data_IF_582857635255
#
_entry.id   IF_582857635255
#
_cell.length_a   1.000
_cell.length_b   1.000
_cell.length_c   1.000
_cell.angle_alpha   90.00
_cell.angle_beta   90.00
_cell.angle_gamma   90.00
#
_symmetry.space_group_name_H-M   'P 1'
#
loop_
_entity.id
_entity.type
_entity.pdbx_description
1 polymer ?
#
# COMPACT_ATOMS: atom_id res chain seq x y z
N UNK A 1 -0.70 23.12 15.40
CA UNK A 1 0.42 22.54 15.13
C UNK A 1 0.29 20.88 15.13
N UNK A 2 1.29 20.01 14.07
CA UNK A 2 0.48 18.89 14.15
C UNK A 2 1.54 18.48 15.76
N UNK A 3 0.61 17.25 16.50
CA UNK A 3 1.42 17.18 17.71
C UNK A 3 2.33 15.83 17.00
N UNK A 4 3.49 15.47 18.04
CA UNK A 4 4.61 14.81 17.65
C UNK A 4 3.71 13.00 17.38
N UNK A 5 2.80 12.99 17.98
CA UNK A 5 2.06 11.43 17.64
C UNK A 5 1.06 11.38 15.99
N UNK A 6 0.83 12.94 16.04
CA UNK A 6 0.60 13.25 14.01
C UNK A 6 1.60 12.95 13.12
N UNK A 7 2.70 13.31 13.93
CA UNK A 7 4.30 13.27 13.14
C UNK A 7 4.78 11.94 13.39
N UNK A 8 4.31 11.21 13.62
CA UNK A 8 4.95 9.33 14.07
C UNK A 8 3.88 8.64 13.25
N UNK A 9 2.96 8.63 13.32
CA UNK A 9 1.87 8.16 12.35
C UNK A 9 2.06 7.83 10.63
N UNK A 10 3.01 9.36 10.33
CA UNK A 10 3.51 9.33 8.67
C UNK A 10 4.58 8.70 8.61
N UNK A 11 5.58 8.10 9.38
CA UNK A 11 6.75 7.34 9.31
C UNK A 11 6.82 6.16 9.82
N UNK A 12 6.23 6.30 11.52
CA UNK A 12 6.64 4.48 12.05
C UNK A 12 6.28 3.53 11.28
N UNK A 13 4.46 3.44 10.29
CA UNK A 13 4.12 2.20 10.14
C UNK A 13 5.39 1.78 9.12
N UNK A 14 6.05 3.07 8.03
CA UNK A 14 6.59 2.40 7.30
C UNK A 14 8.28 1.70 7.46
N UNK A 15 8.49 2.45 8.90
CA UNK A 15 9.88 1.62 9.48
C UNK A 15 9.53 0.36 9.82
N UNK A 16 8.59 -0.24 10.79
CA UNK A 16 7.94 -1.00 10.52
C UNK A 16 7.88 -1.82 9.80
N UNK A 17 7.42 -1.74 8.82
CA UNK A 17 7.14 -2.57 7.44
C UNK A 17 8.20 -2.69 7.31
N UNK A 18 9.13 -1.60 6.86
CA UNK A 18 10.80 -2.23 6.09
C UNK A 18 11.19 -3.47 7.28
N UNK A 19 11.51 -3.22 8.62
CA UNK A 19 11.64 -4.48 9.24
C UNK A 19 11.17 -5.65 9.33
N UNK A 20 10.26 -6.17 9.11
CA UNK A 20 9.49 -6.53 8.87
C UNK A 20 10.04 -7.54 7.51
N UNK A 21 10.21 -6.62 6.30
CA UNK A 21 10.63 -7.17 5.02
C UNK A 21 12.36 -7.46 4.62
N UNK A 22 13.12 -6.88 5.69
CA UNK A 22 14.45 -6.96 5.49
C UNK A 22 15.04 -7.76 5.17
N UNK A 23 14.89 -8.89 5.76
CA UNK A 23 15.47 -10.52 5.94
C UNK A 23 15.30 -11.09 4.38
N UNK A 24 13.36 -10.78 4.17
CA UNK A 24 13.23 -11.27 2.72
C UNK A 24 13.38 -10.50 1.28
N UNK A 25 13.16 -9.29 1.46
CA UNK A 25 12.97 -8.17 0.37
C UNK A 25 13.73 -6.97 1.22
N UNK A 26 15.52 -6.89 1.25
CA UNK A 26 16.48 -5.97 1.81
C UNK A 26 16.08 -4.46 0.31
N UNK A 27 15.51 -4.96 -0.53
CA UNK A 27 15.74 -4.02 -2.01
C UNK A 27 14.12 -3.15 -1.34
N UNK A 28 13.40 -3.52 -0.99
CA UNK A 28 11.97 -2.92 -0.89
C UNK A 28 11.90 -2.77 0.65
N UNK A 29 13.19 -3.25 1.25
CA UNK A 29 12.83 -2.63 2.75
C UNK A 29 13.66 -0.97 2.44
N UNK A 30 14.26 -1.17 1.98
CA UNK A 30 15.03 0.11 1.41
C UNK A 30 14.30 0.99 1.12
N UNK A 31 13.42 1.13 -0.13
CA UNK A 31 12.75 1.91 -0.59
C UNK A 31 11.45 2.42 0.49
N UNK A 32 11.02 1.23 1.26
CA UNK A 32 10.57 1.76 2.97
C UNK A 32 10.97 2.59 3.50
N UNK A 33 12.45 2.85 3.95
CA UNK A 33 12.97 3.88 4.61
C UNK A 33 13.24 4.96 4.05
N UNK A 34 13.10 4.76 2.39
CA UNK A 34 14.02 5.83 2.11
C UNK A 34 12.32 7.09 1.79
N UNK A 35 11.44 6.23 1.81
CA UNK A 35 9.83 6.97 1.36
C UNK A 35 9.48 7.65 2.80
N UNK A 36 9.86 6.93 3.95
CA UNK A 36 9.55 7.40 5.15
C UNK A 36 10.47 8.34 5.61
N UNK A 37 11.69 8.38 4.81
CA UNK A 37 12.63 9.61 5.60
C UNK A 37 12.26 10.67 4.31
N UNK A 38 11.21 10.82 3.50
CA UNK A 38 10.97 11.62 2.33
C UNK A 38 9.83 12.85 2.81
N UNK A 39 9.10 11.66 3.01
CA UNK A 39 7.59 11.60 4.39
C UNK A 39 8.03 12.92 5.75
N UNK A 40 8.99 12.21 6.05
CA UNK A 40 9.37 13.39 7.36
C UNK A 40 10.59 14.60 7.09
N UNK A 41 11.00 15.07 5.58
CA UNK A 41 11.39 15.68 5.12
C UNK A 41 10.57 17.15 4.59
N UNK A 42 9.41 16.16 4.57
CA UNK A 42 8.30 17.35 3.79
C UNK A 42 8.08 18.28 4.66
N UNK A 43 7.61 17.71 6.24
CA UNK A 43 7.16 18.22 7.26
C UNK A 43 8.32 19.37 7.53
N UNK A 44 7.89 20.93 7.26
CA UNK A 44 8.99 21.80 7.84
C UNK A 44 9.15 21.95 8.95
N UNK A 45 10.76 22.31 8.96
CA UNK A 45 11.49 22.44 10.19
C UNK A 45 10.94 22.80 11.09
N UNK A 46 10.18 23.82 11.24
CA UNK A 46 9.34 24.81 11.83
C UNK A 46 8.45 24.47 13.21
N UNK A 47 7.70 23.28 12.32
CA UNK A 47 6.79 22.76 13.35
C UNK A 47 7.11 21.10 13.39
N UNK A 48 8.39 20.64 12.75
CA UNK A 48 8.55 19.73 12.94
C UNK A 48 9.31 19.25 14.69
N UNK A 49 8.94 17.71 15.30
CA UNK A 49 9.43 18.08 16.57
C UNK A 49 10.63 17.38 16.59
N UNK A 50 11.71 17.19 17.52
CA UNK A 50 12.84 17.09 17.42
C UNK A 50 13.27 16.00 17.31
N UNK A 51 12.50 14.79 18.45
CA UNK A 51 12.36 13.74 18.11
C UNK A 51 12.44 12.98 16.69
N UNK A 52 11.37 13.72 15.71
CA UNK A 52 11.26 12.97 14.66
C UNK A 52 12.58 13.46 13.67
N UNK A 53 13.32 14.99 14.10
CA UNK A 53 14.62 14.95 13.69
C UNK A 53 15.67 13.92 13.60
N UNK A 54 15.95 13.70 15.02
CA UNK A 54 16.56 12.88 15.27
C UNK A 54 16.22 11.42 14.88
N UNK A 55 14.93 10.91 14.52
CA UNK A 55 14.98 9.91 14.12
C UNK A 55 15.27 9.63 12.41
N UNK A 56 14.85 11.05 11.86
CA UNK A 56 15.44 11.40 10.61
C UNK A 56 16.96 11.16 9.83
N UNK A 57 17.75 11.49 11.33
CA UNK A 57 19.26 11.67 11.37
C UNK A 57 19.60 10.32 11.19
N UNK A 58 19.11 9.24 12.54
CA UNK A 58 19.07 7.96 12.57
C UNK A 58 19.24 7.33 11.05
N UNK A 59 18.24 7.42 10.72
CA UNK A 59 17.38 6.81 9.84
C UNK A 59 18.51 7.23 7.99
N UNK A 60 18.99 8.41 8.10
CA UNK A 60 20.03 8.97 7.15
C UNK A 60 21.21 7.60 7.30
N UNK A 61 21.69 7.83 8.51
CA UNK A 61 22.78 6.99 8.39
C UNK A 61 22.92 5.39 8.31
N UNK A 62 21.57 5.17 8.33
CA UNK A 62 21.05 3.66 8.12
C UNK A 62 20.92 3.28 6.69
N UNK A 63 20.13 4.08 6.18
CA UNK A 63 20.06 4.01 4.66
C UNK A 63 21.39 4.02 3.92
N UNK A 64 22.87 5.27 4.08
CA UNK A 64 24.00 5.14 3.69
C UNK A 64 24.55 3.55 3.61
N UNK A 65 24.23 2.76 4.89
CA UNK A 65 24.92 1.38 5.08
C UNK A 65 23.98 0.85 4.29
N UNK A 66 22.70 0.63 4.30
CA UNK A 66 21.56 -0.45 3.72
C UNK A 66 22.59 -0.14 2.47
N UNK A 67 22.47 0.98 1.43
CA UNK A 67 23.01 1.18 -0.30
C UNK A 67 24.21 0.70 -0.59
N UNK A 68 25.25 0.31 0.34
CA UNK A 68 26.33 -0.40 0.75
C UNK A 68 25.83 -1.91 0.32
N UNK A 69 24.50 -2.57 1.11
CA UNK A 69 24.25 -3.93 1.32
C UNK A 69 23.76 -4.65 -0.05
N UNK A 70 22.59 -3.17 -0.82
CA UNK A 70 21.47 -3.43 -1.18
C UNK A 70 22.09 -3.25 -3.36
N UNK A 71 22.10 -3.87 -3.83
CA UNK A 71 22.09 -3.70 -5.37
C UNK A 71 20.94 -2.96 -6.36
N UNK A 72 21.23 -1.39 -5.60
CA UNK A 72 20.26 -0.70 -6.76
C UNK A 72 20.73 -1.08 -7.92
N UNK A 73 19.21 -1.34 -8.83
CA UNK A 73 19.23 -1.53 -10.40
C UNK A 73 19.06 0.13 -10.91
N UNK A 74 18.27 0.29 -12.59
CA UNK A 74 17.68 0.66 -13.26
C UNK A 74 16.14 1.52 -12.18
N UNK A 75 16.26 2.71 -11.92
CA UNK A 75 14.79 2.97 -11.88
C UNK A 75 13.22 2.66 -11.74
N UNK A 76 13.39 2.12 -13.48
CA UNK A 76 12.04 0.96 -13.67
C UNK A 76 12.51 0.20 -13.46
N UNK A 77 13.23 -0.98 -13.44
CA UNK A 77 13.29 -2.30 -12.52
C UNK A 77 13.32 -2.10 -11.37
N UNK A 78 13.86 -1.25 -10.47
CA UNK A 78 13.19 -1.35 -9.39
C UNK A 78 11.98 -0.70 -9.07
N UNK A 79 11.43 -0.20 -9.49
CA UNK A 79 10.16 0.31 -9.03
C UNK A 79 9.17 -0.94 -9.69
N UNK A 80 9.34 -1.60 -10.43
CA UNK A 80 8.38 -3.03 -11.27
C UNK A 80 9.31 -3.77 -10.32
N UNK A 81 10.11 -4.00 -9.64
CA UNK A 81 10.49 -4.96 -8.34
C UNK A 81 9.78 -4.99 -7.53
N UNK A 82 9.12 -3.87 -7.05
CA UNK A 82 8.73 -3.16 -6.15
C UNK A 82 6.65 -3.25 -6.25
N UNK A 83 6.82 -2.76 -7.47
CA UNK A 83 5.01 -2.87 -8.02
C UNK A 83 4.79 -4.90 -7.82
N UNK A 84 5.72 -5.26 -8.03
CA UNK A 84 5.52 -7.21 -7.95
C UNK A 84 5.74 -7.42 -6.85
N UNK A 85 6.48 -7.33 -5.85
CA UNK A 85 6.49 -7.50 -4.26
C UNK A 85 5.19 -6.89 -3.44
N UNK A 86 4.63 -6.18 -4.29
CA UNK A 86 3.02 -5.37 -3.42
C UNK A 86 1.85 -5.97 -3.75
N UNK A 87 1.92 -6.32 -4.89
CA UNK A 87 1.17 -7.09 -6.01
C UNK A 87 1.28 -8.72 -5.22
N UNK A 88 2.04 -9.29 -4.63
CA UNK A 88 2.14 -10.50 -4.61
C UNK A 88 1.70 -10.75 -3.32
N UNK A 89 2.24 -9.38 -1.91
CA UNK A 89 1.57 -9.52 -1.07
C UNK A 89 -0.29 -9.37 -1.24
N UNK A 90 -0.53 -8.51 -1.81
CA UNK A 90 -2.05 -8.52 -1.91
C UNK A 90 -2.62 -9.53 -2.65
N UNK A 91 -1.76 -10.53 -3.67
CA UNK A 91 -2.57 -11.61 -4.21
C UNK A 91 -2.55 -12.93 -3.23
N UNK A 92 -1.28 -12.66 -1.88
CA UNK A 92 -1.39 -13.78 -1.07
C UNK A 92 -2.69 -13.67 -0.04
N UNK A 93 -3.41 -12.51 0.13
CA UNK A 93 -4.36 -11.94 1.36
C UNK A 93 -5.49 -12.23 -0.20
N UNK A 94 -5.79 -11.89 -1.05
CA UNK A 94 -7.07 -11.82 -1.58
C UNK A 94 -7.23 -13.46 -2.31
N UNK A 95 -6.25 -14.71 -2.29
CA UNK A 95 -6.09 -16.13 -2.55
C UNK A 95 -7.17 -16.81 -0.75
N UNK A 96 -6.34 -16.21 0.10
CA UNK A 96 -7.63 -16.59 1.43
C UNK A 96 -8.53 -15.96 1.81
N UNK A 97 -9.09 -14.33 1.40
CA UNK A 97 -10.32 -14.16 0.99
C UNK A 97 -11.25 -14.55 0.26
N UNK A 98 -10.69 -14.94 -1.02
CA UNK A 98 -11.73 -15.70 -1.69
C UNK A 98 -11.94 -17.19 -1.17
N UNK A 99 -10.89 -17.83 -0.93
CA UNK A 99 -11.19 -19.20 -0.05
C UNK A 99 -11.96 -19.22 0.97
N UNK A 100 -12.82 -18.21 1.35
CA UNK A 100 -13.38 -17.77 2.36
C UNK A 100 -12.56 -18.06 3.84
N UNK A 101 -11.73 -18.12 4.11
CA UNK A 101 -11.06 -18.19 5.31
C UNK A 101 -10.37 -16.97 5.37
N UNK A 102 -10.92 -15.63 5.30
CA UNK A 102 -10.42 -14.40 5.72
C UNK A 102 -10.18 -14.40 7.09
N UNK A 103 -9.58 -13.49 7.96
CA UNK A 103 -8.72 -13.99 9.14
C UNK A 103 -8.58 -12.35 9.57
N UNK A 104 -8.53 -12.15 10.90
CA UNK A 104 -7.57 -11.37 11.47
C UNK A 104 -6.25 -10.69 10.63
N UNK A 105 -5.78 -11.81 10.01
CA UNK A 105 -4.05 -12.12 9.49
C UNK A 105 -4.31 -11.30 8.35
N UNK A 106 -5.33 -12.01 7.61
CA UNK A 106 -5.46 -11.46 6.15
C UNK A 106 -5.73 -9.87 6.33
N UNK A 107 -6.26 -9.53 7.16
CA UNK A 107 -7.04 -7.81 6.55
C UNK A 107 -5.60 -7.21 7.07
N UNK A 108 -4.46 -7.86 7.81
CA UNK A 108 -3.24 -7.21 8.52
C UNK A 108 -2.47 -7.03 6.71
N UNK A 109 -2.63 -8.41 6.66
CA UNK A 109 -1.83 -8.51 5.03
C UNK A 109 -2.23 -7.32 3.87
N UNK A 110 -3.86 -7.47 3.95
CA UNK A 110 -4.36 -6.83 2.80
C UNK A 110 -3.69 -5.04 3.18
N UNK A 111 -3.61 -4.68 4.55
CA UNK A 111 -3.24 -3.31 5.60
C UNK A 111 -1.86 -3.09 4.89
N UNK A 112 -0.40 -4.21 5.04
CA UNK A 112 0.76 -4.44 4.85
C UNK A 112 0.72 -3.82 3.73
N UNK A 113 0.36 -4.60 2.44
CA UNK A 113 -0.19 -4.23 1.09
C UNK A 113 -0.51 -2.75 0.85
N UNK A 114 -1.50 -2.02 1.57
CA UNK A 114 -1.54 -0.84 1.36
C UNK A 114 -0.73 0.04 1.24
N UNK A 115 0.75 0.32 2.19
CA UNK A 115 2.22 0.62 2.73
C UNK A 115 2.84 0.27 1.10
N UNK A 116 3.10 -0.90 0.98
CA UNK A 116 4.02 -0.97 -0.50
C UNK A 116 3.64 -0.15 -1.54
N UNK A 117 2.40 -0.49 -2.30
CA UNK A 117 2.16 0.63 -3.00
C UNK A 117 2.07 2.03 -3.28
N UNK A 118 1.80 2.60 -1.44
CA UNK A 118 2.05 3.74 -1.12
C UNK A 118 3.56 4.68 -1.40
N UNK A 119 4.04 3.66 -1.11
CA UNK A 119 5.98 3.62 -1.80
C UNK A 119 5.94 3.12 -3.05
N UNK A 120 5.47 2.98 -3.84
CA UNK A 120 5.50 3.47 -5.69
C UNK A 120 5.34 4.36 -5.63
N UNK A 121 4.91 5.72 -5.16
CA UNK A 121 5.13 7.00 -5.64
C UNK A 121 5.77 7.83 -5.52
N UNK A 122 7.21 7.29 -4.62
CA UNK A 122 8.41 7.75 -4.75
C UNK A 122 8.98 7.68 -6.08
N UNK A 123 8.48 6.82 -7.23
CA UNK A 123 9.04 6.62 -8.54
C UNK A 123 8.50 7.46 -9.25
N UNK A 124 7.22 8.10 -8.94
CA UNK A 124 6.92 9.06 -9.72
C UNK A 124 5.24 9.04 -9.60
N UNK A 125 4.05 9.93 -10.35
CA UNK A 125 2.88 9.99 -10.61
C UNK A 125 2.63 8.77 -11.31
N UNK A 126 1.76 7.61 -10.59
CA UNK A 126 1.49 6.34 -11.60
C UNK A 126 0.74 7.12 -12.53
N UNK A 127 0.93 6.20 -13.89
CA UNK A 127 -0.34 6.92 -14.75
C UNK A 127 -1.79 6.54 -14.53
N UNK A 128 -2.68 7.10 -15.90
CA UNK A 128 -4.28 6.72 -14.78
C UNK A 128 -4.88 5.53 -14.38
N UNK A 129 -4.04 4.61 -15.63
CA UNK A 129 -4.46 3.10 -15.46
C UNK A 129 -4.41 2.46 -13.82
N UNK A 130 -2.96 3.09 -13.27
CA UNK A 130 -2.85 2.62 -12.05
C UNK A 130 -3.34 3.30 -10.94
N UNK A 131 -3.80 4.93 -11.20
CA UNK A 131 -5.04 5.31 -10.17
C UNK A 131 -6.24 4.59 -10.54
N UNK A 132 -6.68 4.09 -11.13
CA UNK A 132 -8.14 3.15 -11.40
C UNK A 132 -7.73 2.05 -10.08
N UNK A 133 -7.10 1.60 -10.73
CA UNK A 133 -6.40 0.47 -9.69
C UNK A 133 -6.37 0.55 -8.12
N UNK A 134 -5.99 1.92 -7.84
CA UNK A 134 -5.65 2.58 -7.08
C UNK A 134 -7.11 2.78 -6.33
N UNK A 135 -8.27 3.36 -6.84
CA UNK A 135 -9.23 3.64 -6.77
C UNK A 135 -10.22 2.36 -6.38
N UNK A 136 -9.86 1.18 -7.31
CA UNK A 136 -10.26 0.20 -6.89
C UNK A 136 -9.84 -0.74 -5.59
N UNK A 137 -8.66 -0.73 -5.07
CA UNK A 137 -7.52 -0.84 -4.09
C UNK A 137 -8.06 -0.07 -2.52
N UNK A 138 -7.98 1.20 -3.01
CA UNK A 138 -8.93 1.39 -1.86
C UNK A 138 -10.15 1.52 -1.63
N UNK A 139 -11.24 1.17 -2.41
CA UNK A 139 -11.82 0.58 -2.19
C UNK A 139 -12.21 -1.02 -1.63
N UNK A 140 -11.59 -2.27 -1.62
CA UNK A 140 -10.93 -2.71 -1.23
C UNK A 140 -10.19 -2.90 -0.19
N UNK A 141 -9.51 -1.91 0.49
CA UNK A 141 -9.18 -2.17 1.81
C UNK A 141 -10.55 -1.61 2.77
N UNK A 142 -11.04 -0.26 2.08
CA UNK A 142 -12.11 -0.29 2.93
C UNK A 142 -13.08 -1.19 3.07
N UNK A 143 -13.56 -1.92 1.93
CA UNK A 143 -14.38 -3.00 2.15
C UNK A 143 -13.57 -4.16 3.15
N UNK A 144 -12.48 -4.25 3.26
CA UNK A 144 -11.93 -5.43 3.96
C UNK A 144 -11.63 -5.03 5.67
N UNK A 145 -11.96 -3.63 5.97
CA UNK A 145 -11.46 -3.10 7.26
C UNK A 145 -13.25 -2.96 7.58
N UNK A 146 -13.63 -2.74 6.57
CA UNK A 146 -15.51 -3.10 7.03
C UNK A 146 -16.07 -4.63 7.46
N UNK A 147 -15.53 -5.01 6.77
CA UNK A 147 -15.62 -6.83 7.00
C UNK A 147 -14.70 -7.24 7.69
N UNK A 148 -13.50 -6.69 8.48
CA UNK A 148 -13.03 -7.12 9.45
C UNK A 148 -13.41 -6.43 10.95
N UNK A 149 -14.33 -4.88 10.44
CA UNK A 149 -14.68 -4.49 11.90
C UNK A 149 -16.16 -5.18 12.14
N UNK A 150 -16.57 -6.15 11.33
CA UNK A 150 -17.75 -6.65 11.84
C UNK A 150 -19.30 -5.58 11.11
N UNK A 151 -18.62 -4.53 10.11
CA UNK A 151 -19.54 -3.70 9.72
C UNK A 151 -20.61 -4.21 8.62
N UNK A 152 -20.04 -4.98 8.37
CA UNK A 152 -20.97 -6.13 6.58
C UNK A 152 -21.55 -7.47 7.21
N UNK A 153 -22.80 -7.84 7.17
CA UNK A 153 -23.42 -9.32 7.02
C UNK A 153 -22.77 -9.94 6.13
N UNK A 154 -22.62 -10.75 5.26
CA UNK A 154 -22.16 -11.39 4.54
C UNK A 154 -22.73 -11.34 3.58
N UNK A 155 -23.82 -11.03 2.87
CA UNK A 155 -24.50 -11.10 1.35
C UNK A 155 -24.57 -9.95 0.63
N UNK A 156 -23.74 -9.00 0.62
CA UNK A 156 -23.68 -7.76 -0.01
C UNK A 156 -22.04 -7.81 -1.10
N UNK A 157 -21.47 -8.73 -1.07
CA UNK A 157 -20.69 -9.18 -2.11
C UNK A 157 -20.55 -9.89 -3.70
N UNK A 158 -22.45 -10.98 -3.16
CA UNK A 158 -22.14 -11.61 -4.77
C UNK A 158 -22.96 -10.64 -6.08
N UNK A 159 -23.30 -9.43 -5.97
CA UNK A 159 -24.70 -9.28 -6.66
C UNK A 159 -24.17 -8.03 -7.50
N UNK A 160 -22.58 -7.53 -7.61
CA UNK A 160 -22.48 -6.63 -8.36
C UNK A 160 -21.18 -6.61 -8.69
N UNK A 161 -20.73 -8.06 -9.35
CA UNK A 161 -19.66 -8.72 -9.98
C UNK A 161 -20.18 -9.30 -11.07
N UNK A 162 -21.42 -10.08 -11.35
CA UNK A 162 -22.21 -10.36 -12.58
C UNK A 162 -23.20 -9.79 -13.30
N UNK A 163 -22.97 -8.71 -13.95
CA UNK A 163 -24.02 -7.63 -14.76
C UNK A 163 -22.84 -7.38 -16.08
N UNK A 164 -22.87 -8.26 -17.04
CA UNK A 164 -22.86 -8.29 -18.40
C UNK A 164 -24.01 -7.85 -18.96
N UNK A 165 -23.93 -6.74 -20.06
CA UNK A 165 -25.29 -6.44 -20.60
C UNK A 165 -25.33 -7.07 -21.60
N UNK A 166 -26.41 -8.18 -21.21
CA UNK A 166 -26.87 -9.04 -22.25
C UNK A 166 -27.59 -7.99 -23.43
N UNK A 167 -27.27 -8.05 -24.62
CA UNK A 167 -27.86 -7.64 -25.85
C UNK A 167 -29.69 -6.78 -25.89
N UNK A 168 -29.41 -5.94 -26.14
CA UNK A 168 -31.00 -4.94 -26.17
C UNK A 168 -31.34 -5.46 -27.64
N UNK A 169 -32.17 -6.65 -27.72
CA UNK A 169 -32.96 -6.68 -29.10
C UNK A 169 -34.24 -5.91 -29.04
N UNK A 170 -34.03 -5.06 -29.87
CA UNK A 170 -35.48 -4.11 -30.20
C UNK A 170 -35.99 -5.02 -31.10
N UNK A 171 -37.43 -5.55 -30.55
CA UNK A 171 -38.59 -6.12 -31.30
C UNK A 171 -39.55 -4.43 -31.37
N UNK A 172 -39.63 -4.24 -32.85
CA UNK A 172 -40.96 -3.42 -33.32
C UNK A 172 -42.19 -4.21 -32.90
N UNK A 173 -42.58 -3.00 -32.54
CA UNK A 173 -44.42 -3.67 -32.41
C UNK A 173 -45.40 -3.33 -33.97
N UNK A 174 -45.93 -3.64 -34.86
CA UNK A 174 -46.33 -3.42 -35.98
C UNK A 174 -47.77 -4.58 -35.53
N UNK A 175 -49.20 -3.39 -35.26
CA UNK A 175 -49.89 -3.80 -34.81
C UNK A 175 -50.90 -2.34 -34.89
#
# INVERSE_FOLDING_TARGET
MATLEEQKKLLVPFLQRAQEIERAEPKVAYYCRMYALEQGLDIPKTTRAPEITGLLEVLMGKLEKDRAAVTLGARDEDQAHCENFALAVFNRADRVDRAGRADKATAVTFYAASYFFEVLRHFGEPPADIQQKQRVRSGRVAVVLLLVAGWLPCTVLTQRCMRRPAKQNQRVRSG
#
